data_IF_594343181207
#
_entry.id   IF_594343181207
#
_cell.length_a   1.000
_cell.length_b   1.000
_cell.length_c   1.000
_cell.angle_alpha   90.00
_cell.angle_beta   90.00
_cell.angle_gamma   90.00
#
_symmetry.space_group_name_H-M   'P 1'
#
loop_
_entity.id
_entity.type
_entity.pdbx_description
1 polymer ?
#
# COMPACT_ATOMS: atom_id res chain seq x y z
N UNK A 1 -1.33 -16.83 4.91
CA UNK A 1 -0.88 -16.11 5.98
C UNK A 1 -1.97 -15.50 6.43
N UNK A 2 -2.02 -15.89 8.09
CA UNK A 2 -2.85 -15.04 8.87
C UNK A 2 -2.17 -14.35 10.25
N UNK A 3 -2.83 -13.32 10.23
CA UNK A 3 -2.19 -12.27 11.43
C UNK A 3 -2.90 -11.54 12.53
N UNK A 4 -3.26 -12.05 13.64
CA UNK A 4 -3.97 -11.35 14.67
C UNK A 4 -4.29 -9.77 14.20
N UNK A 5 -2.78 -9.01 14.09
CA UNK A 5 -2.63 -7.78 14.26
C UNK A 5 -1.63 -7.46 13.25
N UNK A 6 -2.08 -6.00 12.54
CA UNK A 6 -0.72 -5.92 11.52
C UNK A 6 -0.68 -4.21 11.71
N UNK A 7 0.68 -4.05 11.58
CA UNK A 7 0.90 -3.14 11.15
C UNK A 7 1.61 -2.59 9.85
N UNK A 8 0.33 -1.19 9.23
CA UNK A 8 0.51 -1.08 7.88
C UNK A 8 1.29 0.14 7.61
N UNK A 9 2.47 0.16 7.21
CA UNK A 9 3.37 1.09 7.87
C UNK A 9 3.79 1.93 6.69
N UNK A 10 3.32 3.44 6.11
CA UNK A 10 3.05 3.73 5.09
C UNK A 10 4.37 4.80 4.64
N UNK A 11 4.73 5.20 3.84
CA UNK A 11 6.35 5.86 3.56
C UNK A 11 6.04 7.48 3.59
N UNK A 12 4.76 7.89 4.26
CA UNK A 12 4.75 9.47 4.73
C UNK A 12 5.80 9.96 5.58
N UNK A 13 5.90 11.44 5.36
CA UNK A 13 6.88 12.10 6.12
C UNK A 13 6.31 12.44 7.34
N UNK A 14 4.87 12.03 7.65
CA UNK A 14 4.53 12.45 9.35
C UNK A 14 4.99 11.42 10.05
N UNK A 15 5.70 10.24 9.53
CA UNK A 15 6.12 9.25 10.33
C UNK A 15 7.53 9.45 11.63
N UNK A 16 8.46 10.57 10.62
CA UNK A 16 9.38 11.46 11.39
C UNK A 16 8.97 11.82 12.42
N UNK A 17 9.84 11.59 13.37
CA UNK A 17 10.20 11.88 14.64
C UNK A 17 8.89 11.39 15.86
N UNK A 18 8.25 10.61 15.64
CA UNK A 18 6.78 10.24 16.22
C UNK A 18 7.46 9.34 17.08
N UNK A 19 8.82 8.24 16.48
CA UNK A 19 8.93 7.26 17.94
C UNK A 19 8.08 6.24 17.97
N UNK A 20 7.42 5.77 17.46
CA UNK A 20 6.48 4.54 17.37
C UNK A 20 7.02 3.03 16.80
N UNK A 21 8.58 2.82 16.36
CA UNK A 21 9.13 2.51 16.07
C UNK A 21 9.04 0.73 16.90
N UNK A 22 8.84 0.75 18.08
CA UNK A 22 8.76 -0.52 18.78
C UNK A 22 7.22 -0.71 18.89
N UNK A 23 6.43 0.25 18.77
CA UNK A 23 4.99 -0.31 18.70
C UNK A 23 4.64 -1.08 17.42
N UNK A 24 4.75 -0.75 15.98
CA UNK A 24 5.17 -0.73 14.84
C UNK A 24 5.38 -2.23 15.06
N UNK A 25 6.81 -2.30 15.71
CA UNK A 25 7.05 -4.05 15.74
C UNK A 25 6.26 -5.01 16.62
N UNK A 26 5.35 -4.39 17.31
CA UNK A 26 4.75 -5.61 18.45
C UNK A 26 3.64 -6.05 17.65
N UNK A 27 2.98 -5.53 16.38
CA UNK A 27 2.25 -6.56 15.44
C UNK A 27 2.85 -7.95 15.12
N UNK A 28 1.69 -8.61 14.79
CA UNK A 28 2.37 -9.96 14.65
C UNK A 28 3.12 -9.88 13.28
N UNK A 29 2.41 -8.73 12.12
CA UNK A 29 3.06 -8.77 10.85
C UNK A 29 3.15 -7.21 10.90
N UNK A 30 4.31 -6.69 10.06
CA UNK A 30 4.74 -5.87 9.32
C UNK A 30 4.69 -5.30 8.14
N UNK A 31 3.65 -4.73 7.66
CA UNK A 31 3.75 -4.18 5.84
C UNK A 31 4.55 -3.25 5.68
N UNK A 32 4.88 -3.50 4.88
CA UNK A 32 6.01 -2.09 3.98
C UNK A 32 5.68 -2.25 2.81
N UNK A 33 6.00 -0.80 1.98
CA UNK A 33 6.15 -0.20 0.68
C UNK A 33 6.89 -0.04 -0.12
N UNK A 34 7.48 -0.29 -1.17
CA UNK A 34 8.26 -0.33 -2.31
C UNK A 34 9.58 0.11 -1.52
N UNK A 35 10.51 1.01 -1.48
CA UNK A 35 11.87 1.44 -1.37
C UNK A 35 11.79 2.01 -0.19
N UNK A 36 11.24 2.09 1.07
CA UNK A 36 11.05 2.72 2.10
C UNK A 36 11.68 1.83 3.05
N UNK A 37 12.77 2.68 3.60
CA UNK A 37 13.92 1.56 4.40
C UNK A 37 13.79 1.83 5.66
N UNK A 38 14.13 0.91 6.89
CA UNK A 38 14.16 1.28 8.08
C UNK A 38 15.57 1.63 8.98
N UNK A 39 16.67 1.54 7.61
CA UNK A 39 17.87 2.01 8.27
C UNK A 39 17.80 3.38 8.22
N UNK A 40 18.05 3.85 9.71
CA UNK A 40 18.83 5.42 9.78
C UNK A 40 17.12 5.85 10.24
N UNK A 41 15.90 5.28 10.55
CA UNK A 41 14.73 5.51 10.91
C UNK A 41 13.79 4.54 12.05
N UNK A 42 14.88 3.34 12.14
CA UNK A 42 14.36 2.27 13.64
C UNK A 42 13.12 2.90 14.63
N UNK A 43 14.00 3.99 15.07
CA UNK A 43 13.31 4.74 16.36
C UNK A 43 11.75 4.73 15.71
N UNK A 44 11.27 5.59 14.36
CA UNK A 44 10.01 6.27 14.31
C UNK A 44 9.12 5.02 13.17
N UNK A 45 10.30 4.04 12.78
CA UNK A 45 8.80 3.27 11.67
C UNK A 45 9.18 1.52 12.29
N UNK A 46 10.50 1.44 13.06
CA UNK A 46 10.89 0.07 13.33
C UNK A 46 11.51 -0.40 12.41
N UNK A 47 12.01 -1.54 12.82
CA UNK A 47 12.99 -2.55 12.52
C UNK A 47 12.59 -3.68 11.51
N UNK A 48 10.94 -4.14 11.74
CA UNK A 48 10.56 -5.05 11.14
C UNK A 48 9.84 -5.15 9.50
N UNK A 49 9.87 -6.13 8.66
CA UNK A 49 9.09 -6.45 7.52
C UNK A 49 8.83 -7.95 7.79
N UNK A 50 7.60 -8.10 7.58
CA UNK A 50 7.32 -9.63 7.50
C UNK A 50 6.69 -9.64 5.93
N UNK A 51 6.17 -8.37 5.02
CA UNK A 51 5.46 -8.85 3.83
C UNK A 51 5.66 -6.55 3.82
N UNK A 52 6.11 -6.80 2.19
CA UNK A 52 6.48 -5.74 1.32
C UNK A 52 5.46 -5.59 0.25
N UNK A 53 5.07 -4.37 -0.55
CA UNK A 53 4.16 -4.25 -1.36
C UNK A 53 5.31 -4.07 -2.31
N UNK A 54 5.31 -4.23 -3.36
CA UNK A 54 6.23 -3.30 -4.27
C UNK A 54 5.44 -2.87 -5.67
N UNK A 55 5.28 -2.05 -6.21
CA UNK A 55 4.99 -1.45 -7.48
C UNK A 55 6.39 -1.50 -8.61
N UNK A 56 5.99 -2.18 -9.62
CA UNK A 56 6.38 -2.56 -10.95
C UNK A 56 7.88 -1.26 -11.30
N UNK A 57 7.35 -0.14 -10.74
CA UNK A 57 7.69 1.41 -10.92
C UNK A 57 9.09 1.55 -9.51
N UNK A 58 9.34 0.83 -8.90
CA UNK A 58 10.20 0.90 -7.67
C UNK A 58 10.91 -0.34 -7.81
N UNK A 59 10.72 -1.11 -8.79
CA UNK A 59 11.47 -2.76 -8.29
C UNK A 59 13.44 -1.72 -8.48
N UNK A 60 13.49 -0.71 -9.53
CA UNK A 60 14.60 -0.20 -9.57
C UNK A 60 15.74 0.13 -8.79
N UNK A 61 14.73 0.84 -7.68
CA UNK A 61 14.79 1.73 -6.54
C UNK A 61 15.25 0.74 -5.49
N UNK A 62 14.45 -0.36 -5.12
CA UNK A 62 14.39 -1.45 -4.43
C UNK A 62 15.81 -2.42 -5.04
N UNK A 63 16.16 -2.66 -5.97
CA UNK A 63 17.31 -3.41 -6.04
C UNK A 63 18.63 -2.30 -5.77
N UNK A 64 18.45 -1.06 -6.22
CA UNK A 64 19.73 -0.20 -5.91
C UNK A 64 19.68 -0.45 -3.68
N UNK A 65 18.89 -0.43 -3.41
CA UNK A 65 19.21 -0.84 -1.78
C UNK A 65 19.15 -2.61 -1.51
N UNK A 66 19.33 -3.33 -2.01
CA UNK A 66 19.16 -5.04 -1.97
C UNK A 66 19.19 -5.04 -0.41
N UNK A 67 20.87 -4.53 0.13
CA UNK A 67 21.39 -4.61 0.89
C UNK A 67 20.72 -4.35 2.27
N UNK A 68 19.85 -3.37 2.20
CA UNK A 68 18.59 -2.68 3.42
C UNK A 68 17.59 -3.58 2.97
N UNK A 69 16.79 -3.89 2.12
CA UNK A 69 15.39 -4.11 1.52
C UNK A 69 15.30 -5.80 1.52
N UNK A 70 16.40 -6.13 0.46
CA UNK A 70 16.26 -8.02 0.52
C UNK A 70 17.15 -8.21 0.99
N UNK A 71 18.18 -8.22 1.58
CA UNK A 71 18.90 -9.08 2.13
C UNK A 71 18.61 -9.15 4.21
N UNK A 72 17.64 -8.31 3.90
CA UNK A 72 17.83 -8.37 5.88
C UNK A 72 17.36 -9.45 6.62
N UNK A 73 16.06 -9.82 5.91
CA UNK A 73 15.53 -11.34 6.35
C UNK A 73 14.71 -11.80 5.23
N UNK A 74 15.14 -13.26 5.25
CA UNK A 74 14.61 -14.87 4.69
C UNK A 74 13.54 -14.73 4.84
N UNK A 75 12.66 -14.04 5.56
CA UNK A 75 11.45 -14.37 6.15
C UNK A 75 10.57 -13.52 5.27
N UNK A 76 10.60 -12.41 5.04
CA UNK A 76 10.02 -11.39 4.41
C UNK A 76 9.32 -12.22 2.98
N UNK A 77 8.17 -11.54 3.08
CA UNK A 77 7.65 -11.79 1.83
C UNK A 77 7.28 -10.45 0.54
N UNK A 78 7.17 -10.52 -0.57
CA UNK A 78 7.56 -10.03 -1.38
C UNK A 78 6.16 -9.96 -2.24
N UNK A 79 5.61 -8.75 -2.10
CA UNK A 79 4.51 -8.99 -3.88
C UNK A 79 4.81 -7.74 -4.46
N UNK A 80 4.44 -8.22 -5.78
CA UNK A 80 5.48 -7.07 -6.87
C UNK A 80 3.64 -6.88 -7.62
N UNK A 81 3.06 -5.95 -7.76
CA UNK A 81 2.00 -5.28 -8.88
C UNK A 81 3.02 -4.44 -9.64
N UNK A 82 1.95 -4.35 -10.64
CA UNK A 82 2.11 -3.64 -12.56
C UNK A 82 1.28 -3.82 -13.31
N UNK A 83 1.36 -3.03 -14.33
CA UNK A 83 0.50 -3.11 -15.80
C UNK A 83 1.00 -4.28 -16.01
N UNK A 84 0.12 -5.26 -16.83
CA UNK A 84 -0.07 -6.61 -17.65
C UNK A 84 0.95 -6.59 -18.61
N UNK A 85 1.89 -5.58 -19.19
CA UNK A 85 2.75 -5.44 -20.26
C UNK A 85 4.16 -5.48 -20.02
N UNK A 86 3.72 -4.84 -18.55
CA UNK A 86 5.74 -4.78 -17.97
C UNK A 86 5.69 -6.56 -16.65
N UNK A 87 4.40 -6.85 -16.36
CA UNK A 87 4.79 -7.89 -15.34
C UNK A 87 4.30 -8.84 -16.26
N UNK A 88 4.22 -8.93 -17.34
CA UNK A 88 3.96 -10.58 -18.57
C UNK A 88 5.20 -11.29 -18.67
N UNK A 89 4.98 -12.73 -17.83
CA UNK A 89 5.79 -14.10 -18.12
C UNK A 89 5.97 -14.15 -19.43
N UNK A 90 6.95 -15.16 -19.49
CA UNK A 90 7.22 -15.90 -20.66
C UNK A 90 8.28 -14.93 -21.50
N UNK A 91 9.14 -14.40 -21.03
CA UNK A 91 10.48 -13.13 -21.71
C UNK A 91 9.71 -11.20 -22.20
N UNK A 92 8.06 -11.73 -22.06
CA UNK A 92 7.59 -10.02 -22.61
C UNK A 92 7.40 -8.97 -21.81
N UNK A 93 7.25 -9.11 -20.41
CA UNK A 93 7.95 -8.35 -19.03
C UNK A 93 9.01 -7.83 -18.88
N UNK A 94 9.52 -6.64 -19.06
CA UNK A 94 10.75 -6.31 -18.76
C UNK A 94 11.29 -6.51 -17.17
N UNK A 95 9.88 -6.17 -16.66
CA UNK A 95 10.28 -6.41 -15.02
C UNK A 95 9.95 -7.58 -14.33
N UNK A 96 8.67 -8.24 -14.81
CA UNK A 96 9.05 -9.63 -14.26
C UNK A 96 10.04 -10.20 -14.79
N UNK A 97 10.38 -10.36 -16.11
CA UNK A 97 11.83 -10.57 -16.77
C UNK A 97 12.83 -10.40 -15.14
N UNK A 98 13.07 -9.22 -14.98
CA UNK A 98 13.90 -8.73 -13.90
C UNK A 98 14.00 -9.29 -12.41
N UNK A 99 12.66 -9.32 -12.07
CA UNK A 99 12.12 -10.12 -11.32
C UNK A 99 12.32 -11.80 -11.32
N UNK A 100 12.50 -12.45 -12.44
CA UNK A 100 12.48 -13.86 -12.23
C UNK A 100 13.90 -14.12 -12.54
N UNK A 101 14.84 -12.95 -12.34
CA UNK A 101 16.29 -12.98 -12.65
C UNK A 101 16.93 -12.71 -10.78
N UNK A 102 16.67 -11.96 -9.91
CA UNK A 102 16.70 -11.60 -8.64
C UNK A 102 16.14 -12.64 -8.06
N UNK A 103 14.56 -13.62 -8.17
CA UNK A 103 14.22 -14.85 -7.82
C UNK A 103 15.57 -15.94 -8.10
N UNK A 104 16.11 -15.86 -9.26
CA UNK A 104 17.06 -16.94 -9.20
C UNK A 104 18.32 -17.23 -8.32
N UNK A 105 18.85 -15.55 -8.22
CA UNK A 105 19.88 -15.13 -7.35
C UNK A 105 19.87 -15.18 -5.48
N UNK A 106 17.81 -15.35 -5.71
CA UNK A 106 17.91 -15.74 -4.19
C UNK A 106 16.50 -16.78 -3.95
N UNK A 107 16.93 -17.74 -4.42
CA UNK A 107 16.08 -18.95 -4.58
C UNK A 107 15.14 -19.35 -3.26
N UNK A 108 15.22 -18.94 -2.25
CA UNK A 108 15.14 -19.09 -1.10
C UNK A 108 13.66 -17.56 -0.50
N UNK A 109 13.85 -16.89 -0.97
CA UNK A 109 13.55 -15.62 -0.97
C UNK A 109 11.80 -15.47 -1.81
N UNK A 110 11.06 -14.87 -1.04
CA UNK A 110 9.12 -15.38 -0.87
C UNK A 110 9.12 -14.37 -1.31
N UNK A 111 8.84 -14.19 -3.16
CA UNK A 111 8.57 -13.66 -4.04
C UNK A 111 7.01 -13.59 -4.78
N UNK A 112 6.29 -13.15 -4.86
CA UNK A 112 5.00 -13.18 -5.26
C UNK A 112 4.34 -12.18 -6.51
N UNK A 113 3.68 -12.23 -7.56
CA UNK A 113 3.18 -10.93 -8.04
C UNK A 113 1.32 -11.37 -8.16
N UNK A 114 0.92 -10.12 -8.01
CA UNK A 114 -0.75 -10.14 -7.99
C UNK A 114 -0.99 -10.43 -9.49
N UNK A 115 -2.06 -11.66 -9.17
CA UNK A 115 -2.03 -12.13 -10.38
C UNK A 115 -3.27 -11.10 -11.30
N UNK A 116 -3.09 -11.38 -12.41
CA UNK A 116 -4.03 -10.69 -13.86
C UNK A 116 -5.75 -10.65 -13.30
N UNK A 117 -6.37 -11.71 -12.57
CA UNK A 117 -7.73 -11.43 -11.98
C UNK A 117 -7.52 -10.81 -10.82
N UNK A 118 -6.76 -10.71 -9.71
CA UNK A 118 -6.54 -9.85 -8.78
C UNK A 118 -6.32 -8.28 -9.14
N UNK A 119 -5.80 -8.17 -10.23
CA UNK A 119 -5.05 -6.54 -10.79
C UNK A 119 -6.93 -5.86 -11.38
N UNK A 120 -7.51 -6.61 -11.93
CA UNK A 120 -8.64 -6.91 -12.59
C UNK A 120 -9.71 -6.31 -11.52
N UNK A 121 -9.80 -7.30 -10.28
CA UNK A 121 -10.94 -7.56 -8.82
C UNK A 121 -10.20 -6.01 -8.40
N UNK A 122 -9.12 -5.22 -8.48
CA UNK A 122 -8.82 -4.07 -7.71
C UNK A 122 -9.31 -2.71 -8.41
N UNK A 123 -9.21 -2.98 -9.96
CA UNK A 123 -10.05 -1.98 -10.41
C UNK A 123 -11.56 -1.88 -10.19
N UNK A 124 -12.51 -3.29 -10.73
CA UNK A 124 -13.64 -3.32 -10.52
C UNK A 124 -14.15 -2.55 -8.92
N UNK A 125 -13.16 -3.15 -7.64
CA UNK A 125 -13.44 -2.87 -6.09
C UNK A 125 -13.57 -0.98 -6.13
N UNK A 126 -12.31 -0.48 -6.56
CA UNK A 126 -12.18 0.96 -7.25
C UNK A 126 -13.15 1.35 -7.36
N UNK A 127 -13.79 1.13 -8.73
CA UNK A 127 -14.77 1.52 -9.54
C UNK A 127 -16.21 1.50 -8.71
N UNK A 128 -16.36 0.22 -7.82
CA UNK A 128 -17.33 0.06 -7.16
C UNK A 128 -17.52 1.38 -5.88
N UNK A 129 -15.93 1.64 -5.00
CA UNK A 129 -16.45 2.30 -3.99
C UNK A 129 -16.16 3.83 -4.62
N UNK A 130 -16.40 3.83 -5.38
CA UNK A 130 -15.73 5.57 -5.79
C UNK A 130 -16.66 6.35 -6.70
N UNK A 131 -17.29 5.03 -7.81
CA UNK A 131 -17.95 5.25 -9.13
C UNK A 131 -17.17 5.57 -9.99
N UNK A 132 -15.64 5.82 -9.88
CA UNK A 132 -15.11 6.05 -10.67
C UNK A 132 -14.37 4.58 -11.73
N UNK A 133 -14.46 4.47 -13.07
CA UNK A 133 -13.86 3.99 -13.81
C UNK A 133 -12.25 4.08 -14.01
N UNK A 134 -11.07 3.18 -13.19
CA UNK A 134 -9.85 3.53 -13.60
C UNK A 134 -9.19 3.51 -14.64
N UNK A 135 -9.73 2.70 -15.89
CA UNK A 135 -9.52 3.29 -17.35
C UNK A 135 -9.72 4.06 -18.25
N UNK A 136 -11.11 4.14 -17.77
CA UNK A 136 -11.42 5.54 -18.24
C UNK A 136 -11.15 7.30 -17.49
N UNK A 137 -11.06 7.19 -16.46
CA UNK A 137 -10.54 8.22 -15.84
C UNK A 137 -8.91 8.30 -16.29
N UNK A 138 -8.32 7.49 -16.52
CA UNK A 138 -6.81 7.68 -16.86
C UNK A 138 -5.63 7.78 -15.72
N UNK A 139 -6.47 6.64 -14.57
CA UNK A 139 -6.04 6.68 -13.34
C UNK A 139 -5.11 5.27 -12.99
N UNK A 140 -4.16 5.35 -11.82
CA UNK A 140 -3.52 4.47 -11.10
C UNK A 140 -3.94 4.42 -9.72
N UNK A 141 -4.38 3.06 -9.63
CA UNK A 141 -4.05 2.68 -8.03
C UNK A 141 -2.98 2.55 -7.35
N UNK A 142 -2.60 3.15 -6.41
CA UNK A 142 -1.71 3.04 -5.29
C UNK A 142 -0.95 1.96 -4.71
N UNK A 143 0.03 2.04 -4.04
CA UNK A 143 0.57 1.16 -3.63
C UNK A 143 0.27 0.23 -2.15
N UNK A 144 0.03 1.96 -1.81
CA UNK A 144 -1.14 2.04 -0.40
C UNK A 144 -2.33 0.98 -0.56
N UNK A 145 -3.14 1.16 -1.88
CA UNK A 145 -4.59 0.26 -2.20
C UNK A 145 -4.24 -0.99 -2.17
N UNK A 146 -3.11 -1.12 -2.83
CA UNK A 146 -2.75 -2.54 -2.80
C UNK A 146 -2.76 -3.30 -1.61
N UNK A 147 -1.77 -2.56 -0.77
CA UNK A 147 -1.46 -2.93 0.48
C UNK A 147 -2.61 -2.92 1.53
N UNK A 148 -3.38 -2.06 1.66
CA UNK A 148 -4.50 -2.32 2.21
C UNK A 148 -5.60 -3.25 1.72
N UNK A 149 -6.22 -3.66 0.61
CA UNK A 149 -6.40 -4.95 0.53
C UNK A 149 -6.05 -6.35 0.99
N UNK A 150 -4.63 -6.53 1.08
CA UNK A 150 -3.40 -7.22 1.41
C UNK A 150 -4.38 -7.01 2.90
N UNK A 151 -4.32 -6.27 3.71
CA UNK A 151 -4.32 -6.27 5.11
C UNK A 151 -5.04 -6.40 5.72
N UNK A 152 -6.44 -5.96 4.79
CA UNK A 152 -7.96 -6.20 5.04
C UNK A 152 -8.19 -7.97 4.41
N UNK A 153 -7.40 -8.58 4.05
CA UNK A 153 -7.10 -10.15 3.77
C UNK A 153 -6.90 -10.81 4.50
N UNK A 154 -5.49 -10.53 4.99
CA UNK A 154 -4.65 -11.13 5.82
C UNK A 154 -4.58 -11.00 7.53
N UNK A 155 -5.61 -9.85 7.81
CA UNK A 155 -5.29 -9.32 9.39
C UNK A 155 -6.67 -9.04 9.74
N UNK A 156 -6.94 -9.66 11.25
CA UNK A 156 -7.23 -9.31 12.25
C UNK A 156 -8.27 -7.61 12.40
N UNK A 157 -7.23 -7.36 12.92
CA UNK A 157 -7.07 -5.35 13.23
C UNK A 157 -5.72 -5.05 12.60
N UNK A 158 -6.19 -3.94 12.25
CA UNK A 158 -5.02 -2.98 11.18
C UNK A 158 -4.25 -1.72 11.67
N UNK A 159 -3.31 -1.38 12.10
CA UNK A 159 -3.03 -0.18 12.75
C UNK A 159 -2.63 0.48 11.51
N UNK A 160 -2.90 1.72 10.90
CA UNK A 160 -1.92 2.20 9.78
C UNK A 160 -1.47 3.17 10.20
N UNK A 161 -0.04 3.17 9.92
CA UNK A 161 0.85 4.56 10.31
C UNK A 161 1.24 5.23 9.52
N UNK A 162 1.14 6.78 9.54
CA UNK A 162 1.77 7.77 8.52
C UNK A 162 0.66 7.79 7.56
N UNK A 163 -0.44 8.16 7.58
CA UNK A 163 -1.27 7.89 6.49
C UNK A 163 -2.60 9.16 7.34
N UNK A 164 -2.30 10.67 6.62
CA UNK A 164 -3.31 11.07 6.97
C UNK A 164 -4.86 11.32 6.47
N UNK A 165 -5.82 11.84 7.11
CA UNK A 165 -6.85 11.87 6.66
C UNK A 165 -7.25 12.25 5.10
N UNK A 166 -7.94 12.06 4.76
CA UNK A 166 -8.57 12.65 3.71
C UNK A 166 -8.60 14.02 3.04
N UNK A 167 -9.15 14.78 4.26
CA UNK A 167 -9.60 16.49 4.15
C UNK A 167 -8.24 17.25 4.27
N UNK A 168 -6.89 16.75 5.27
CA UNK A 168 -6.21 17.19 5.38
C UNK A 168 -5.22 18.19 4.45
N UNK A 169 -5.13 17.12 3.36
CA UNK A 169 -4.65 17.79 2.03
C UNK A 169 -5.17 18.25 0.97
N UNK A 170 -6.63 19.15 1.63
CA UNK A 170 -7.60 19.60 0.59
C UNK A 170 -7.34 20.71 -0.29
N UNK A 171 -6.15 21.44 0.01
CA UNK A 171 -5.55 22.56 -0.59
C UNK A 171 -3.78 21.89 -0.33
N UNK A 172 -2.63 22.54 -1.51
CA UNK A 172 -1.17 22.48 -1.02
C UNK A 172 -0.81 23.36 -0.23
N UNK A 173 -1.88 24.22 0.63
CA UNK A 173 -1.13 24.75 2.01
C UNK A 173 -1.59 24.42 3.43
N UNK A 174 -2.88 23.75 2.91
CA UNK A 174 -3.54 23.21 4.13
C UNK A 174 -2.86 22.33 4.83
N UNK A 175 -2.54 21.90 6.19
CA UNK A 175 -1.75 21.16 6.55
C UNK A 175 -0.21 21.01 7.10
N UNK A 176 0.43 20.17 7.61
CA UNK A 176 1.94 20.35 8.36
C UNK A 176 2.36 20.24 7.07
N UNK A 177 3.88 21.07 6.68
CA UNK A 177 4.64 21.08 5.68
C UNK A 177 6.13 20.16 6.11
N UNK A 178 5.47 18.69 5.61
CA UNK A 178 6.09 17.49 5.77
C UNK A 178 5.87 16.60 4.15
N UNK A 179 7.78 16.25 3.92
CA UNK A 179 7.93 16.04 3.45
C UNK A 179 6.91 14.39 2.57
N UNK A 180 7.07 14.07 1.35
CA UNK A 180 6.18 13.51 0.69
C UNK A 180 6.72 11.79 1.41
N UNK A 181 8.17 11.50 1.67
CA UNK A 181 8.76 10.70 2.02
C UNK A 181 9.24 10.76 3.05
N UNK A 182 9.30 9.84 4.32
CA UNK A 182 10.07 10.18 5.68
C UNK A 182 11.63 9.89 5.37
N UNK A 183 11.83 9.22 4.36
CA UNK A 183 13.15 9.07 4.03
C UNK A 183 13.54 10.50 2.89
N UNK A 184 13.03 11.02 2.10
CA UNK A 184 13.50 11.68 1.49
C UNK A 184 13.49 13.71 2.18
N UNK A 185 14.16 13.92 2.77
CA UNK A 185 13.86 15.06 3.37
C UNK A 185 13.87 16.53 2.59
N UNK A 186 14.33 16.33 1.35
CA UNK A 186 14.70 17.24 0.58
C UNK A 186 13.67 17.17 -0.49
N UNK A 187 12.54 16.16 -0.46
CA UNK A 187 11.81 15.78 -1.27
C UNK A 187 10.71 17.18 -1.26
N UNK A 188 9.68 16.88 -2.50
CA UNK A 188 8.30 17.52 -2.25
C UNK A 188 7.21 17.11 -1.21
N UNK A 189 6.37 18.10 -0.80
CA UNK A 189 6.09 18.27 0.33
C UNK A 189 4.82 17.33 0.08
N UNK A 190 4.27 16.47 0.99
CA UNK A 190 3.39 15.66 1.28
C UNK A 190 1.70 16.26 0.39
N UNK A 191 1.32 16.77 0.49
CA UNK A 191 -0.27 17.78 0.50
C UNK A 191 0.51 18.03 -1.14
N UNK A 192 1.51 18.79 -1.40
CA UNK A 192 1.23 19.49 -2.90
C UNK A 192 1.69 17.92 -3.83
N UNK A 193 2.17 16.84 -3.43
CA UNK A 193 2.48 15.54 -4.13
C UNK A 193 0.64 15.34 -4.43
N UNK A 194 0.35 15.26 -3.17
CA UNK A 194 -1.11 14.80 -3.47
C UNK A 194 -2.13 15.46 -4.19
N UNK A 195 -2.29 16.74 -4.05
CA UNK A 195 -3.25 17.35 -5.07
C UNK A 195 -2.43 17.31 -6.21
N UNK A 196 -1.30 17.39 -6.66
CA UNK A 196 -0.63 17.14 -8.14
C UNK A 196 -1.24 15.82 -8.74
N UNK A 197 -1.11 14.72 -7.97
CA UNK A 197 -1.92 13.57 -8.41
C UNK A 197 -2.90 13.38 -8.57
N UNK A 198 -3.74 13.84 -7.62
CA UNK A 198 -5.39 13.69 -7.20
C UNK A 198 -5.79 14.18 -8.36
N UNK A 199 -5.70 15.59 -9.23
CA UNK A 199 -5.83 16.49 -9.84
C UNK A 199 -5.44 16.13 -11.56
N UNK A 200 -4.09 15.52 -11.46
CA UNK A 200 -3.47 14.95 -13.06
C UNK A 200 -4.54 14.41 -13.92
N UNK A 201 -4.59 15.04 -15.39
CA UNK A 201 -5.13 14.60 -16.30
C UNK A 201 -4.66 13.48 -17.05
N UNK A 202 -3.04 13.74 -16.87
CA UNK A 202 -2.61 12.71 -17.80
C UNK A 202 -1.76 11.11 -17.26
N UNK A 203 -2.66 10.94 -16.47
CA UNK A 203 -2.27 9.40 -15.35
C UNK A 203 -1.61 9.49 -14.60
N UNK A 204 -2.28 9.56 -13.24
CA UNK A 204 -1.56 9.51 -12.00
C UNK A 204 -2.32 8.64 -10.82
N UNK A 205 -2.04 8.46 -9.56
CA UNK A 205 -2.73 8.39 -8.20
C UNK A 205 -4.12 8.63 -7.79
N UNK A 206 -5.13 8.48 -7.54
CA UNK A 206 -5.89 9.63 -6.53
C UNK A 206 -5.91 9.21 -5.33
N UNK A 207 -4.89 9.53 -4.89
CA UNK A 207 -4.34 9.43 -3.41
C UNK A 207 -5.18 10.39 -2.07
N UNK A 208 -5.83 11.19 -2.67
CA UNK A 208 -7.44 11.37 -1.69
C UNK A 208 -8.15 10.67 -1.89
N UNK A 209 -8.86 10.27 -2.97
CA UNK A 209 -9.85 9.65 -3.31
C UNK A 209 -9.67 7.83 -2.60
N UNK A 210 -8.09 7.48 -3.18
CA UNK A 210 -8.24 5.88 -2.14
C UNK A 210 -8.31 6.50 -0.38
N UNK A 211 -8.27 7.66 -0.02
CA UNK A 211 -8.05 7.71 1.91
C UNK A 211 -9.38 7.84 1.83
N UNK A 212 -10.63 8.25 1.06
CA UNK A 212 -11.61 8.37 1.62
C UNK A 212 -12.56 7.06 1.56
N UNK A 213 -11.89 5.95 0.52
CA UNK A 213 -12.30 4.58 0.87
C UNK A 213 -11.50 3.95 1.85
N UNK A 214 -10.83 4.15 2.21
CA UNK A 214 -9.83 3.84 3.46
C UNK A 214 -10.97 4.37 4.53
N UNK A 215 -11.11 5.40 4.58
CA UNK A 215 -11.81 6.11 5.37
C UNK A 215 -13.18 5.47 6.26
N UNK A 216 -14.05 4.77 4.50
CA UNK A 216 -15.22 4.79 4.49
C UNK A 216 -15.30 3.22 4.94
N UNK A 217 -13.67 2.16 5.03
CA UNK A 217 -14.11 0.80 5.33
C UNK A 217 -13.57 0.81 6.69
N UNK A 218 -12.81 2.07 7.51
CA UNK A 218 -12.90 1.96 9.26
C UNK A 218 -13.56 2.11 9.69
N UNK A 219 -14.99 2.28 9.25
CA UNK A 219 -16.19 2.58 9.62
C UNK A 219 -16.93 0.95 10.09
N UNK A 220 -16.24 -0.33 8.93
CA UNK A 220 -16.86 -1.14 9.42
C UNK A 220 -15.49 -2.48 9.51
N UNK A 221 -14.69 -1.86 9.71
CA UNK A 221 -13.43 -3.09 9.89
C UNK A 221 -12.76 -2.41 10.99
N UNK A 222 -12.02 -3.18 11.65
CA UNK A 222 -10.89 -2.70 12.73
C UNK A 222 -9.63 -1.97 12.14
N UNK A 223 -9.62 -0.86 12.08
CA UNK A 223 -8.79 -0.22 10.88
C UNK A 223 -8.63 1.06 12.14
N UNK A 224 -7.20 1.41 12.57
CA UNK A 224 -7.08 2.67 13.23
C UNK A 224 -5.74 3.08 12.73
N UNK A 225 -5.75 4.41 12.42
CA UNK A 225 -4.88 5.70 11.91
C UNK A 225 -3.93 5.77 12.84
N UNK A 226 -2.99 6.14 12.43
CA UNK A 226 -1.57 6.75 13.47
C UNK A 226 -1.04 7.44 12.72
N UNK A 227 -0.02 8.56 13.31
CA UNK A 227 0.81 9.34 13.21
C UNK A 227 0.43 10.03 11.50
N UNK A 228 -0.48 11.09 11.87
CA UNK A 228 -1.74 11.52 12.74
C UNK A 228 -2.58 10.17 13.17
N UNK A 229 -3.23 10.19 14.37
CA UNK A 229 -4.29 9.73 14.53
C UNK A 229 -5.44 10.54 14.38
N UNK A 230 -6.39 9.65 13.97
CA UNK A 230 -7.90 10.49 13.29
C UNK A 230 -8.99 8.76 13.11
N UNK A 231 -10.09 9.02 13.27
CA UNK A 231 -10.77 8.72 12.76
C UNK A 231 -11.57 9.06 11.73
N UNK A 232 -12.68 7.77 11.17
CA UNK A 232 -13.84 8.39 10.28
C UNK A 232 -14.55 9.34 10.68
N UNK A 233 -15.14 9.88 10.36
CA UNK A 233 -16.68 10.99 10.44
C UNK A 233 -17.85 10.35 10.64
N UNK A 234 -18.35 10.29 11.81
CA UNK A 234 -19.53 9.34 12.30
C UNK A 234 -20.21 9.96 11.32
N UNK A 235 -21.18 9.00 10.65
CA UNK A 235 -22.25 9.07 9.65
C UNK A 235 -23.42 9.52 10.73
N UNK A 236 -24.08 11.20 10.99
CA UNK A 236 -25.49 11.49 10.88
C UNK A 236 -26.57 10.62 10.56
N UNK A 237 -27.25 9.84 11.54
CA UNK A 237 -28.01 9.05 11.36
C UNK A 237 -29.16 9.70 10.19
N UNK A 238 -28.91 8.92 8.82
CA UNK A 238 -29.88 9.08 7.78
C UNK A 238 -31.53 8.99 8.35
N UNK A 239 -32.12 9.73 7.87
CA UNK A 239 -33.82 9.10 8.54
C UNK A 239 -33.76 7.63 7.82
N UNK A 240 -34.64 7.14 8.38
CA UNK A 240 -34.40 5.60 8.04
C UNK A 240 -35.13 5.43 6.29
N UNK A 241 -34.19 4.66 5.79
CA UNK A 241 -34.36 4.36 4.28
C UNK A 241 -34.02 2.68 4.41
N UNK A 242 -34.95 1.77 5.01
CA UNK A 242 -34.44 0.42 4.76
C UNK A 242 -33.49 -0.13 3.86
N UNK A 243 -32.29 -0.39 3.81
CA UNK A 243 -32.02 -1.31 2.78
C UNK A 243 -30.74 -2.88 3.97
N UNK A 244 -31.62 -3.67 3.87
CA UNK A 244 -30.78 -5.15 4.01
C UNK A 244 -29.30 -5.54 4.25
N UNK A 245 -29.11 -6.61 5.20
CA UNK A 245 -28.04 -6.82 5.01
C UNK A 245 -27.40 -7.66 3.73
N UNK A 246 -26.36 -7.33 3.45
CA UNK A 246 -25.20 -7.50 2.27
C UNK A 246 -24.00 -7.97 2.68
N UNK A 247 -24.12 -9.07 3.26
CA UNK A 247 -22.66 -9.97 4.00
C UNK A 247 -21.38 -9.68 2.79
N UNK A 248 -20.60 -8.57 2.35
CA UNK A 248 -19.58 -8.37 1.78
C UNK A 248 -18.47 -9.27 1.84
N UNK A 249 -18.22 -10.53 0.84
CA UNK A 249 -17.64 -11.36 0.81
C UNK A 249 -16.68 -10.55 -0.14
N UNK A 250 -15.36 -9.91 0.16
CA UNK A 250 -14.66 -9.02 -0.40
C UNK A 250 -13.82 -9.40 -1.75
N UNK A 251 -13.28 -11.18 -1.54
CA UNK A 251 -12.96 -11.18 -3.13
C UNK A 251 -13.13 -12.87 -2.99
N UNK A 252 -13.64 -13.78 -4.56
CA UNK A 252 -13.76 -15.42 -4.08
C UNK A 252 -12.24 -15.41 -3.68
N UNK A 253 -11.54 -16.83 -2.85
CA UNK A 253 -10.55 -17.58 -2.22
C UNK A 253 -9.87 -18.03 -3.89
N UNK A 254 -8.26 -17.60 -3.82
CA UNK A 254 -7.26 -17.98 -4.37
C UNK A 254 -5.90 -17.19 -4.56
N UNK A 255 -4.97 -17.82 -3.81
CA UNK A 255 -3.75 -17.00 -3.80
C UNK A 255 -2.45 -16.78 -4.96
N UNK A 256 -1.70 -15.68 -4.55
CA UNK A 256 -0.95 -15.04 -5.58
C UNK A 256 -0.34 -16.17 -6.28
N UNK A 257 -0.07 -15.84 -7.42
CA UNK A 257 0.90 -16.23 -8.10
C UNK A 257 2.59 -16.07 -7.95
N UNK A 258 3.12 -17.63 -7.41
CA UNK A 258 5.26 -17.48 -7.44
C UNK A 258 5.72 -16.98 -8.46
N UNK A 259 6.29 -16.30 -8.36
CA UNK A 259 7.16 -16.25 -9.32
C UNK A 259 8.38 -17.58 -9.16
N UNK A 260 8.05 -18.21 -10.58
CA UNK A 260 9.22 -19.59 -10.74
C UNK A 260 10.39 -19.19 -11.49
N UNK A 261 11.50 -19.38 -11.12
CA UNK A 261 12.71 -18.65 -11.45
C UNK A 261 13.23 -19.25 -13.09
N UNK A 262 13.80 -18.44 -13.60
CA UNK A 262 14.20 -19.29 -14.47
C UNK A 262 14.81 -21.08 -14.66
N UNK A 263 14.01 -22.01 -15.63
CA UNK A 263 14.64 -23.05 -15.92
C UNK A 263 15.89 -23.02 -16.76
#
# INVERSE_FOLDING_TARGET
MHCSTCSLVSSSGQLRFGKRGEEIDRSKCVIRMNDAPTAGFQRDVGRRTTLRVVAHSSLKLLLRRRAQLLNVSQDTAYVFWGPSGSMQAGGRGSVFNSLATVKGLLPHGKMYVVSRGKMLSSDELFKKETGMDRKKSNSWLSTGWFAMCLAMELCGTINVFGMVPPDLCSSPTTGPSVPYHYYEPKGRSECSTYVSHERSRQGSHRFITEKMVFSGWARSHDIRFHQPDWTPPTLLPALDVSTTNASRQILPNGMFALIRGPR
#
